data_IF_382086328760
#
_entry.id   IF_382086328760
#
_cell.length_a   1.000
_cell.length_b   1.000
_cell.length_c   1.000
_cell.angle_alpha   90.00
_cell.angle_beta   90.00
_cell.angle_gamma   90.00
#
_symmetry.space_group_name_H-M   'P 1'
#
loop_
_entity.id
_entity.type
_entity.pdbx_description
1 polymer ?
#
# COMPACT_ATOMS: atom_id res chain seq x y z
N UNK A 1 27.28 6.22 2.28
CA UNK A 1 25.77 5.46 3.01
C UNK A 1 24.82 6.08 2.78
N UNK A 2 24.45 5.76 1.73
CA UNK A 2 22.91 5.73 0.39
C UNK A 2 21.58 6.29 1.69
N UNK A 3 20.98 7.04 1.05
CA UNK A 3 19.76 7.76 1.35
C UNK A 3 19.07 6.34 1.79
N UNK A 4 18.43 5.12 1.71
CA UNK A 4 17.96 4.23 1.65
C UNK A 4 17.50 3.52 3.05
N UNK A 5 18.79 3.87 4.10
CA UNK A 5 19.05 3.59 5.67
C UNK A 5 18.01 4.76 6.50
N UNK A 6 17.26 5.57 5.84
CA UNK A 6 16.89 6.91 6.06
C UNK A 6 15.36 6.78 6.27
N UNK A 7 14.60 6.56 7.57
CA UNK A 7 12.79 6.25 7.38
C UNK A 7 12.27 7.86 6.48
N UNK A 8 12.99 8.79 6.79
CA UNK A 8 12.47 9.75 6.14
C UNK A 8 11.77 9.49 4.57
N UNK A 9 13.38 8.88 3.56
CA UNK A 9 13.35 8.25 2.38
C UNK A 9 12.34 7.46 2.13
N UNK A 10 12.02 6.44 2.67
CA UNK A 10 10.81 5.81 2.69
C UNK A 10 9.53 6.51 3.00
N UNK A 11 9.28 7.29 4.27
CA UNK A 11 8.23 7.94 3.86
C UNK A 11 7.69 8.82 2.67
N UNK A 12 8.44 10.13 2.82
CA UNK A 12 8.86 9.99 0.55
C UNK A 12 8.26 9.77 -0.42
N UNK A 13 9.21 8.34 0.03
CA UNK A 13 8.49 7.14 -1.41
C UNK A 13 7.27 7.06 -0.99
N UNK A 14 6.77 6.46 -0.16
CA UNK A 14 5.21 6.47 0.50
C UNK A 14 4.02 7.53 0.00
N UNK A 15 4.49 8.46 -0.06
CA UNK A 15 3.99 9.80 -0.09
C UNK A 15 3.78 9.89 -1.82
N UNK A 16 4.77 9.93 -2.79
CA UNK A 16 4.87 9.81 -4.08
C UNK A 16 4.10 8.77 -4.47
N UNK A 17 3.86 7.45 -3.98
CA UNK A 17 3.29 6.63 -4.13
C UNK A 17 1.78 6.82 -4.78
N UNK A 18 1.07 7.43 -3.41
CA UNK A 18 0.22 8.01 -2.89
C UNK A 18 -0.47 8.76 -4.03
N UNK A 19 0.11 9.69 -4.07
CA UNK A 19 0.19 10.72 -5.38
C UNK A 19 -0.03 10.50 -6.56
N UNK A 20 0.58 9.07 -7.07
CA UNK A 20 0.64 8.31 -8.54
C UNK A 20 -0.62 7.30 -8.21
N UNK A 21 -0.67 6.79 -7.36
CA UNK A 21 -2.40 6.40 -7.05
C UNK A 21 -3.78 7.52 -6.99
N UNK A 22 -3.85 8.61 -6.66
CA UNK A 22 -4.51 9.57 -7.19
C UNK A 22 -4.49 9.62 -8.67
N UNK A 23 -3.77 9.89 -9.22
CA UNK A 23 -3.40 10.28 -10.80
C UNK A 23 -3.92 8.96 -11.55
N UNK A 24 -3.67 7.61 -11.07
CA UNK A 24 -3.68 6.64 -11.82
C UNK A 24 -5.62 6.20 -11.86
N UNK A 25 -6.55 6.69 -10.64
CA UNK A 25 -7.42 6.76 -10.37
C UNK A 25 -8.62 8.25 -11.30
N UNK A 26 -7.47 9.30 -11.54
CA UNK A 26 -8.02 10.41 -12.80
C UNK A 26 -8.10 9.98 -14.33
N UNK A 27 -7.15 9.11 -14.32
CA UNK A 27 -6.67 8.45 -15.88
C UNK A 27 -7.54 7.39 -15.79
N UNK A 28 -8.56 6.56 -15.21
CA UNK A 28 -8.87 5.44 -15.31
C UNK A 28 -8.40 3.91 -15.34
N UNK A 29 -7.53 4.16 -14.62
CA UNK A 29 -6.23 3.31 -14.19
C UNK A 29 -6.40 2.51 -13.07
N UNK A 30 -7.61 1.65 -12.80
CA UNK A 30 -8.08 1.18 -11.34
C UNK A 30 -7.08 0.38 -10.98
N UNK A 31 -6.57 -0.65 -11.76
CA UNK A 31 -5.56 -1.59 -11.28
C UNK A 31 -4.65 -1.01 -10.42
N UNK A 32 -3.82 -0.11 -11.44
CA UNK A 32 -2.68 0.45 -11.03
C UNK A 32 -2.68 1.75 -9.69
N UNK A 33 -4.29 2.14 -9.25
CA UNK A 33 -4.04 2.58 -8.48
C UNK A 33 -4.55 2.03 -7.29
N UNK A 34 -5.21 1.05 -7.38
CA UNK A 34 -4.62 -0.40 -5.98
C UNK A 34 -3.53 -0.98 -5.98
N UNK A 35 -2.80 -0.92 -7.12
CA UNK A 35 -1.45 -1.34 -6.63
C UNK A 35 -0.58 -0.07 -6.12
N UNK A 36 -0.97 1.07 -6.30
CA UNK A 36 -0.12 2.28 -5.66
C UNK A 36 -0.10 2.25 -4.35
N UNK A 37 -1.83 2.43 -4.37
CA UNK A 37 -2.22 2.58 -2.52
C UNK A 37 -1.39 0.83 -1.69
N UNK A 38 -0.83 0.07 -2.62
CA UNK A 38 -0.65 -1.25 -1.60
C UNK A 38 1.51 -0.58 -1.45
N UNK A 39 1.90 -0.29 -2.13
CA UNK A 39 3.07 0.48 -2.33
C UNK A 39 3.32 1.37 -1.23
N UNK A 40 2.48 2.29 -1.12
CA UNK A 40 2.52 3.47 -0.59
C UNK A 40 2.43 3.00 0.84
N UNK A 41 1.22 2.16 1.23
CA UNK A 41 1.24 1.61 2.64
C UNK A 41 2.15 0.48 3.19
N UNK A 42 3.01 -0.29 2.24
CA UNK A 42 3.92 -0.93 2.23
C UNK A 42 5.61 0.22 2.70
N UNK A 43 5.62 1.22 2.11
CA UNK A 43 6.62 2.09 2.56
C UNK A 43 6.81 2.78 3.90
N UNK A 44 5.15 3.03 3.87
CA UNK A 44 4.82 3.43 5.33
C UNK A 44 5.42 2.84 6.27
N UNK A 45 5.08 1.64 6.53
CA UNK A 45 5.25 0.89 7.07
C UNK A 45 7.09 0.31 7.67
N UNK A 46 7.60 0.13 6.51
CA UNK A 46 8.74 -0.37 6.35
C UNK A 46 9.14 1.07 7.20
N UNK A 47 8.97 2.22 6.69
CA UNK A 47 9.75 3.52 7.23
C UNK A 47 9.34 3.72 8.97
N UNK A 48 8.39 2.99 9.05
CA UNK A 48 8.05 3.23 10.47
C UNK A 48 8.57 1.89 11.23
N UNK A 49 9.26 0.67 10.47
CA UNK A 49 10.12 0.03 10.92
C UNK A 49 11.77 0.92 11.43
N UNK A 50 11.92 0.72 10.46
CA UNK A 50 13.29 1.98 10.23
C UNK A 50 13.26 3.05 11.51
N UNK A 51 12.16 3.29 11.61
CA UNK A 51 12.60 5.16 12.89
C UNK A 51 12.13 4.11 14.19
N UNK A 52 11.38 3.00 13.93
CA UNK A 52 11.22 2.48 16.19
C UNK A 52 12.18 1.27 15.85
N UNK A 53 13.30 0.98 14.78
CA UNK A 53 14.07 0.00 15.27
C UNK A 53 16.06 0.28 14.79
N UNK A 54 15.24 1.32 13.72
CA UNK A 54 16.80 1.31 12.93
C UNK A 54 16.98 0.00 11.83
N UNK A 55 16.13 -1.11 11.94
CA UNK A 55 16.33 -2.27 11.32
C UNK A 55 15.47 -1.86 9.79
N UNK A 56 16.61 -2.31 8.68
CA UNK A 56 16.59 -2.32 7.62
C UNK A 56 15.57 -3.07 7.11
N UNK A 57 14.30 -3.20 6.52
CA UNK A 57 13.08 -3.97 6.46
C UNK A 57 13.61 -4.49 5.65
N UNK A 58 12.78 -6.28 5.98
CA UNK A 58 12.62 -7.49 5.34
C UNK A 58 12.31 -7.01 3.32
N UNK A 59 12.57 -7.97 2.82
CA UNK A 59 12.30 -7.82 1.42
C UNK A 59 11.12 -8.85 1.13
N UNK A 60 9.75 -8.36 2.11
CA UNK A 60 8.48 -8.60 1.87
C UNK A 60 7.89 -7.51 1.34
N UNK A 61 6.52 -7.85 0.67
CA UNK A 61 5.71 -7.08 0.37
C UNK A 61 4.24 -7.27 1.17
N UNK A 62 4.47 -8.30 2.54
CA UNK A 62 3.22 -8.32 2.85
C UNK A 62 2.98 -6.72 4.12
N UNK A 63 1.93 -6.06 4.22
CA UNK A 63 1.43 -5.42 4.93
C UNK A 63 1.20 -5.86 6.36
N UNK A 64 0.39 -7.09 6.51
CA UNK A 64 0.24 -7.67 7.94
C UNK A 64 1.56 -8.41 8.59
N UNK A 65 2.96 -8.77 7.94
CA UNK A 65 3.56 -8.91 8.46
C UNK A 65 4.70 -8.09 8.96
N UNK A 66 4.73 -6.61 8.36
CA UNK A 66 4.76 -5.47 8.93
C UNK A 66 3.79 -4.69 10.24
N UNK A 67 2.71 -5.20 10.36
CA UNK A 67 1.56 -4.86 11.16
C UNK A 67 1.88 -5.72 12.15
N UNK A 68 2.12 -6.69 12.23
CA UNK A 68 2.51 -8.10 13.41
C UNK A 68 4.04 -7.63 13.76
N UNK A 69 4.86 -7.33 12.94
CA UNK A 69 6.28 -7.04 13.01
C UNK A 69 6.11 -6.17 14.10
N UNK A 70 5.50 -5.16 13.76
CA UNK A 70 5.68 -3.81 14.72
C UNK A 70 4.70 -3.29 15.87
N UNK A 71 3.86 -4.64 16.03
CA UNK A 71 2.99 -4.91 16.85
C UNK A 71 1.76 -3.51 17.68
N UNK A 72 1.50 -3.40 15.82
CA UNK A 72 0.33 -2.00 15.53
C UNK A 72 -0.99 -2.48 16.22
N UNK A 73 -1.42 -1.84 17.29
CA UNK A 73 -2.89 -1.81 17.67
C UNK A 73 -3.57 -0.77 17.25
N UNK A 74 -4.17 -1.58 15.57
CA UNK A 74 -5.18 -1.21 14.62
C UNK A 74 -6.29 -1.24 15.22
N UNK A 75 -7.48 -0.59 14.65
CA UNK A 75 -8.75 -1.23 15.06
C UNK A 75 -9.21 -1.92 13.93
N UNK A 76 -10.24 -2.50 14.37
CA UNK A 76 -10.49 -3.28 13.23
C UNK A 76 -10.69 -3.29 11.75
N UNK A 77 -11.31 -2.17 11.59
CA UNK A 77 -11.27 -1.77 10.16
C UNK A 77 -10.26 -1.39 9.67
N UNK A 78 -9.07 -0.67 10.03
CA UNK A 78 -7.72 -0.80 9.32
C UNK A 78 -7.23 -2.15 9.42
N UNK A 79 -7.68 -2.83 10.25
CA UNK A 79 -6.68 -4.28 10.23
C UNK A 79 -7.58 -5.12 8.94
N UNK A 80 -8.87 -4.59 8.75
CA UNK A 80 -9.33 -5.69 8.07
C UNK A 80 -9.32 -4.84 6.27
N UNK A 81 -8.90 -3.43 6.61
CA UNK A 81 -8.49 -3.24 5.41
C UNK A 81 -7.27 -3.99 5.19
N UNK A 82 -5.98 -3.41 5.80
CA UNK A 82 -5.02 -3.72 5.39
C UNK A 82 -4.50 -5.00 5.08
N UNK A 83 -5.67 -6.35 5.43
CA UNK A 83 -5.50 -7.45 5.15
C UNK A 83 -6.42 -7.64 3.70
N UNK A 84 -7.68 -6.95 3.40
CA UNK A 84 -8.13 -6.93 2.43
C UNK A 84 -6.91 -6.42 0.78
N UNK A 85 -6.29 -5.35 1.47
CA UNK A 85 -5.50 -4.37 0.36
C UNK A 85 -4.63 -5.62 0.11
N UNK A 86 -3.74 -6.18 1.12
CA UNK A 86 -2.78 -7.21 0.84
C UNK A 86 -3.08 -8.09 0.10
N UNK A 87 -4.04 -8.68 0.57
CA UNK A 87 -4.81 -9.87 -0.60
C UNK A 87 -4.68 -9.84 -2.32
N UNK A 88 -5.34 -8.44 -2.33
CA UNK A 88 -5.83 -7.98 -3.63
C UNK A 88 -4.43 -7.60 -4.31
N UNK A 89 -3.94 -6.85 -4.06
CA UNK A 89 -2.08 -6.45 -4.46
C UNK A 89 -1.31 -7.43 -5.50
N UNK A 90 -1.39 -8.76 -5.05
CA UNK A 90 -0.87 -10.34 -5.82
C UNK A 90 -1.22 -10.09 -7.19
N UNK A 91 -2.90 -10.22 -7.07
CA UNK A 91 -3.76 -10.30 -8.26
C UNK A 91 -3.62 -9.16 -9.36
N UNK A 92 -2.72 -7.56 -8.80
CA UNK A 92 -3.16 -6.63 -9.73
C UNK A 92 -1.87 -6.47 -10.32
N UNK A 93 -0.58 -7.24 -10.23
CA UNK A 93 0.65 -7.12 -10.35
C UNK A 93 0.96 -8.61 -11.90
N UNK A 94 0.09 -9.57 -11.46
CA UNK A 94 -0.23 -10.94 -12.63
C UNK A 94 -1.39 -11.21 -12.25
N UNK A 95 -2.52 -10.59 -13.34
CA UNK A 95 -3.65 -10.78 -13.45
C UNK A 95 -3.70 -11.83 -14.48
N UNK A 96 -4.53 -12.96 -14.02
CA UNK A 96 -4.45 -14.21 -14.92
C UNK A 96 -5.78 -13.51 -16.04
N UNK A 97 -6.58 -12.58 -15.66
CA UNK A 97 -7.65 -12.31 -16.70
C UNK A 97 -7.73 -10.26 -16.64
N UNK A 98 -6.99 -9.55 -16.77
CA UNK A 98 -7.48 -8.15 -16.66
C UNK A 98 -8.46 -7.62 -16.93
N UNK A 99 -9.19 -7.83 -17.86
CA UNK A 99 -10.38 -7.74 -17.87
C UNK A 99 -11.89 -8.00 -16.99
N UNK A 100 -11.26 -9.11 -16.60
CA UNK A 100 -11.91 -9.86 -14.86
C UNK A 100 -11.73 -8.37 -14.18
N UNK A 101 -10.69 -8.28 -13.84
CA UNK A 101 -10.00 -7.05 -12.99
C UNK A 101 -10.32 -5.95 -12.92
N UNK A 102 -10.66 -4.98 -13.83
CA UNK A 102 -11.60 -4.38 -14.84
C UNK A 102 -12.97 -4.31 -14.40
N UNK A 103 -13.37 -5.41 -14.58
CA UNK A 103 -15.01 -5.63 -13.47
C UNK A 103 -15.34 -5.87 -12.65
N UNK A 104 -14.34 -5.97 -11.54
CA UNK A 104 -13.92 -6.51 -10.26
C UNK A 104 -13.75 -5.20 -9.66
N UNK A 105 -13.13 -4.32 -10.04
CA UNK A 105 -12.64 -2.99 -9.66
C UNK A 105 -12.83 -1.75 -10.72
N UNK A 106 -13.95 -1.35 -10.08
CA UNK A 106 -14.49 -0.49 -10.71
C UNK A 106 -14.20 1.01 -10.15
N UNK A 107 -14.26 2.21 -11.05
CA UNK A 107 -13.99 3.65 -10.49
C UNK A 107 -14.39 3.64 -9.01
N UNK A 108 -15.38 3.58 -8.13
CA UNK A 108 -16.22 3.79 -7.39
C UNK A 108 -15.48 2.80 -6.37
N UNK A 109 -15.16 1.76 -6.61
CA UNK A 109 -14.45 0.53 -5.61
C UNK A 109 -13.21 1.28 -5.36
N UNK A 110 -12.46 1.62 -6.68
CA UNK A 110 -10.92 1.60 -6.64
C UNK A 110 -11.14 3.27 -5.91
N UNK A 111 -11.96 4.35 -5.62
CA UNK A 111 -12.08 5.36 -5.00
C UNK A 111 -12.47 5.09 -3.88
N UNK A 112 -13.27 4.25 -3.06
CA UNK A 112 -13.10 3.55 -1.71
C UNK A 112 -12.24 3.14 -1.24
N UNK A 113 -11.05 2.68 -1.85
CA UNK A 113 -9.72 1.56 -1.51
C UNK A 113 -8.95 2.93 -1.68
N UNK A 114 -8.23 4.22 -2.49
CA UNK A 114 -7.91 5.00 -2.17
C UNK A 114 -8.15 5.82 -1.21
N UNK A 115 -9.47 6.22 -0.66
CA UNK A 115 -9.84 6.81 0.35
C UNK A 115 -9.48 6.04 1.79
N UNK A 116 -9.43 4.97 1.78
CA UNK A 116 -9.30 4.39 3.18
C UNK A 116 -7.93 4.21 3.14
N UNK A 117 -6.95 4.07 1.72
CA UNK A 117 -5.45 3.79 2.27
C UNK A 117 -5.33 5.84 2.97
N UNK A 118 -5.75 6.96 2.09
CA UNK A 118 -5.41 7.71 3.17
C UNK A 118 -5.37 8.10 4.41
N UNK A 119 -6.63 7.30 4.66
CA UNK A 119 -7.25 7.61 6.06
C UNK A 119 -5.98 6.57 6.95
N UNK A 120 -5.60 5.69 6.50
CA UNK A 120 -4.58 4.60 7.34
C UNK A 120 -3.58 5.53 7.20
N UNK A 121 -2.95 5.88 6.23
CA UNK A 121 -1.43 6.26 5.95
C UNK A 121 -1.10 7.42 6.88
#
# INVERSE_FOLDING_TARGET
>A
MENKDKYEEWYFQSDYDLETAVDMLKSGRTVYCIFMCHLSLEKALKGLLVKKTGEFPSRTHSLMFFVEKLELGLNDSFYEFLFMLNKISVPTRYPDDLRKLFAVYSKERTESILNQTKEVQ
#
